data_IF_722446009584
#
_entry.id   IF_722446009584
#
_cell.length_a   1.000
_cell.length_b   1.000
_cell.length_c   1.000
_cell.angle_alpha   90.00
_cell.angle_beta   90.00
_cell.angle_gamma   90.00
#
_symmetry.space_group_name_H-M   'P 1'
#
loop_
_entity.id
_entity.type
_entity.pdbx_description
1 polymer ?
#
# COMPACT_ATOMS: atom_id res chain seq x y z
N UNK A 1 -47.75 -2.47 1.90
CA UNK A 1 -46.65 -2.65 2.37
C UNK A 1 -46.38 -1.08 1.85
N UNK A 2 -45.63 -0.54 2.43
CA UNK A 2 -45.57 1.14 2.34
C UNK A 2 -44.49 1.31 1.18
N UNK A 3 -44.16 2.19 0.56
CA UNK A 3 -43.56 2.32 -0.27
C UNK A 3 -42.34 2.63 -0.17
N UNK A 4 -42.11 3.77 1.05
CA UNK A 4 -40.60 3.58 2.24
C UNK A 4 -40.46 2.86 2.59
N UNK A 5 -40.98 2.07 3.23
CA UNK A 5 -40.45 0.47 3.49
C UNK A 5 -39.66 -0.42 2.09
N UNK A 6 -40.31 -0.20 1.16
CA UNK A 6 -39.41 -0.57 0.20
C UNK A 6 -38.47 0.19 -0.60
N UNK A 7 -38.39 1.55 -0.66
CA UNK A 7 -37.14 2.18 -0.62
C UNK A 7 -35.95 1.89 0.05
N UNK A 8 -36.09 1.93 1.70
CA UNK A 8 -35.32 1.65 2.67
C UNK A 8 -34.73 0.56 2.64
N UNK A 9 -35.39 -0.96 2.15
CA UNK A 9 -34.51 -2.33 2.11
C UNK A 9 -33.77 -2.33 0.91
N UNK A 10 -34.42 -1.37 -0.86
CA UNK A 10 -33.46 -1.23 -1.21
C UNK A 10 -31.80 -0.82 -1.32
N UNK A 11 -32.27 0.29 -0.70
CA UNK A 11 -30.96 1.15 0.27
C UNK A 11 -30.61 0.38 1.16
N UNK A 12 -30.29 0.11 2.03
CA UNK A 12 -29.72 -1.37 2.59
C UNK A 12 -29.11 -2.28 2.14
N UNK A 13 -29.44 -2.90 1.04
CA UNK A 13 -28.90 -3.67 0.06
C UNK A 13 -28.00 -3.27 -0.35
N UNK A 14 -28.04 -2.41 -1.27
CA UNK A 14 -26.85 -1.23 -1.74
C UNK A 14 -25.57 -1.26 -0.93
N UNK A 15 -26.08 -0.23 0.05
CA UNK A 15 -25.10 -0.13 0.91
C UNK A 15 -24.19 -1.57 1.69
N UNK A 16 -25.13 -2.49 1.55
CA UNK A 16 -23.99 -3.44 2.39
C UNK A 16 -23.22 -4.00 1.12
N UNK A 17 -23.97 -4.16 0.03
CA UNK A 17 -23.02 -4.61 -1.34
C UNK A 17 -21.85 -3.61 -1.39
N UNK A 18 -21.94 -2.49 -1.27
CA UNK A 18 -20.68 -1.62 -0.88
C UNK A 18 -19.64 -1.91 -0.34
N UNK A 19 -20.15 -2.27 0.91
CA UNK A 19 -19.39 -2.31 2.30
C UNK A 19 -18.45 -3.43 2.51
N UNK A 20 -19.00 -4.57 1.76
CA UNK A 20 -18.57 -6.12 1.13
C UNK A 20 -17.45 -5.75 0.22
N UNK A 21 -18.00 -5.10 -0.57
CA UNK A 21 -16.74 -4.63 -2.22
C UNK A 21 -15.56 -3.97 -1.29
N UNK A 22 -15.49 -2.74 -0.64
CA UNK A 22 -14.62 -2.29 0.42
C UNK A 22 -14.01 -2.96 0.92
N UNK A 23 -14.58 -3.94 1.77
CA UNK A 23 -13.98 -5.39 2.65
C UNK A 23 -13.10 -5.55 2.01
N UNK A 24 -13.74 -6.19 0.70
CA UNK A 24 -12.89 -7.14 -0.02
C UNK A 24 -11.75 -6.63 -0.72
N UNK A 25 -11.65 -5.35 -1.08
CA UNK A 25 -10.79 -4.65 -2.03
C UNK A 25 -9.23 -3.84 -0.79
N UNK A 26 -10.13 -3.40 0.07
CA UNK A 26 -9.14 -2.96 1.43
C UNK A 26 -8.32 -4.23 2.23
N UNK A 27 -9.34 -5.13 2.40
CA UNK A 27 -8.49 -5.96 3.40
C UNK A 27 -8.24 -7.44 2.73
N UNK A 28 -8.82 -7.94 1.75
CA UNK A 28 -8.93 -9.15 1.38
C UNK A 28 -7.97 -9.30 0.27
N UNK A 29 -8.20 -8.61 -0.77
CA UNK A 29 -7.31 -8.44 -1.71
C UNK A 29 -6.33 -8.62 -1.93
N UNK A 30 -5.59 -7.35 -0.97
CA UNK A 30 -4.27 -7.28 -0.63
C UNK A 30 -3.58 -8.12 -0.13
N UNK A 31 -3.93 -8.53 1.09
CA UNK A 31 -3.27 -9.43 1.64
C UNK A 31 -3.08 -11.23 0.54
N UNK A 32 -4.33 -11.14 -0.46
CA UNK A 32 -3.59 -12.70 -0.97
C UNK A 32 -3.01 -12.34 -2.16
N UNK A 33 -2.01 -10.95 -2.30
CA UNK A 33 -1.58 -10.68 -3.53
C UNK A 33 -0.17 -10.58 -2.40
N UNK A 34 0.02 -9.98 -1.40
CA UNK A 34 1.00 -10.06 -0.37
C UNK A 34 1.34 -12.12 -0.29
N UNK A 35 0.58 -12.85 0.21
CA UNK A 35 0.89 -14.20 0.06
C UNK A 35 1.31 -14.73 -1.00
N UNK A 36 0.62 -14.50 -2.43
CA UNK A 36 0.87 -15.07 -3.62
C UNK A 36 2.43 -14.39 -3.94
N UNK A 37 2.86 -13.18 -3.87
CA UNK A 37 4.04 -12.79 -3.78
C UNK A 37 4.87 -13.88 -3.06
N UNK A 38 4.64 -13.22 -1.72
CA UNK A 38 5.53 -13.80 -0.65
C UNK A 38 6.02 -15.58 -0.92
N UNK A 39 5.32 -16.27 -1.48
CA UNK A 39 4.78 -17.67 -2.47
C UNK A 39 6.21 -17.84 -3.15
N UNK A 40 6.03 -16.60 -4.28
CA UNK A 40 7.18 -16.80 -5.41
C UNK A 40 8.39 -16.44 -4.76
N UNK A 41 8.91 -16.31 -3.11
CA UNK A 41 10.44 -15.96 -2.76
C UNK A 41 10.47 -14.35 -2.79
N UNK A 42 9.44 -13.67 -2.89
CA UNK A 42 9.68 -11.88 -2.76
C UNK A 42 9.21 -11.73 -1.34
N UNK A 43 9.87 -10.77 -0.60
CA UNK A 43 10.24 -10.06 0.39
C UNK A 43 9.40 -8.99 0.42
N UNK A 44 8.98 -8.37 1.19
CA UNK A 44 8.50 -7.07 1.64
C UNK A 44 8.13 -6.35 3.09
N UNK A 45 7.86 -5.33 2.95
CA UNK A 45 6.77 -4.73 3.88
C UNK A 45 5.39 -5.49 4.12
N UNK A 46 4.78 -5.98 5.06
CA UNK A 46 3.64 -5.86 5.46
C UNK A 46 2.43 -5.21 4.87
N UNK A 47 1.60 -5.69 4.38
CA UNK A 47 0.52 -4.95 3.90
C UNK A 47 -0.30 -3.86 4.77
N UNK A 48 -0.28 -2.94 5.55
CA UNK A 48 -1.24 -2.13 6.22
C UNK A 48 -1.99 -1.13 5.45
N UNK A 49 -3.12 -1.52 5.67
CA UNK A 49 -4.74 -1.39 5.25
C UNK A 49 -4.49 0.63 4.69
N UNK A 50 -4.82 1.08 3.81
CA UNK A 50 -5.04 2.38 3.30
C UNK A 50 -3.46 3.31 3.06
N UNK A 51 -2.96 2.85 3.76
CA UNK A 51 -1.61 3.35 3.92
C UNK A 51 -0.78 2.59 3.71
N UNK A 52 -0.66 1.62 3.06
CA UNK A 52 0.65 0.54 3.22
C UNK A 52 2.03 1.09 3.05
N UNK A 53 3.28 1.44 2.50
CA UNK A 53 4.16 2.29 2.42
C UNK A 53 4.71 3.49 2.52
N UNK A 54 3.15 3.89 2.55
CA UNK A 54 3.41 5.64 2.15
C UNK A 54 4.04 5.99 2.95
N UNK A 55 3.76 5.75 5.06
CA UNK A 55 4.26 6.53 5.73
C UNK A 55 6.20 6.34 5.04
N UNK A 56 6.42 5.39 5.40
CA UNK A 56 8.00 5.27 5.09
C UNK A 56 8.65 6.11 4.03
N UNK A 57 7.78 5.76 3.05
CA UNK A 57 7.96 6.09 1.95
C UNK A 57 8.22 7.96 1.97
N UNK A 58 6.89 9.05 2.45
CA UNK A 58 7.32 10.62 2.41
C UNK A 58 8.25 9.90 3.74
N UNK A 59 8.83 9.13 4.98
CA UNK A 59 9.67 9.51 5.58
C UNK A 59 11.19 9.44 5.57
N UNK A 60 11.47 8.52 4.58
CA UNK A 60 12.86 8.09 3.58
C UNK A 60 13.18 9.84 2.40
N UNK A 61 11.98 10.28 2.31
CA UNK A 61 11.62 11.23 1.14
C UNK A 61 12.07 12.86 1.89
N UNK A 62 11.67 12.69 3.07
CA UNK A 62 11.43 13.90 4.34
C UNK A 62 12.95 14.02 4.83
N UNK A 63 13.83 12.52 5.02
CA UNK A 63 15.38 12.80 5.79
C UNK A 63 15.91 13.00 4.66
N UNK A 64 16.06 12.61 3.40
CA UNK A 64 16.99 13.04 2.10
C UNK A 64 16.70 14.48 1.83
N UNK A 65 15.67 15.25 1.84
CA UNK A 65 15.61 16.39 1.46
C UNK A 65 16.40 17.57 2.00
N UNK A 66 16.75 17.53 3.78
CA UNK A 66 17.42 18.26 4.09
C UNK A 66 18.87 18.16 3.70
N UNK A 67 19.34 17.39 3.22
CA UNK A 67 21.29 16.30 2.81
C UNK A 67 21.74 17.23 1.67
N UNK A 68 22.76 18.42 1.35
CA UNK A 68 23.41 18.21 0.62
C UNK A 68 23.67 17.07 -0.31
N UNK A 69 23.38 17.58 -1.63
CA UNK A 69 24.37 15.88 -2.91
C UNK A 69 25.35 16.63 -3.06
N UNK A 70 26.40 15.91 -2.74
CA UNK A 70 27.80 16.24 -3.27
C UNK A 70 27.74 15.70 -4.60
N UNK A 71 29.11 16.62 -5.52
CA UNK A 71 29.17 16.55 -7.07
C UNK A 71 30.01 14.96 -7.24
N UNK A 72 30.19 14.10 -6.56
CA UNK A 72 30.41 12.77 -6.42
C UNK A 72 29.61 11.85 -5.91
N UNK A 73 28.22 12.32 -5.32
CA UNK A 73 27.50 11.29 -4.65
C UNK A 73 26.20 10.97 -5.95
N UNK A 74 25.95 9.96 -6.39
CA UNK A 74 24.62 9.32 -7.30
C UNK A 74 23.23 10.16 -6.45
N UNK A 75 22.78 10.41 -7.64
CA UNK A 75 21.68 11.40 -7.31
C UNK A 75 20.13 10.84 -7.52
N UNK A 76 20.47 9.28 -8.38
CA UNK A 76 19.47 8.47 -8.18
C UNK A 76 19.05 7.87 -6.60
N UNK A 77 20.30 7.41 -5.87
CA UNK A 77 20.11 7.06 -4.30
C UNK A 77 19.46 8.06 -3.98
N UNK A 78 19.65 9.38 -3.62
CA UNK A 78 19.02 10.61 -2.94
C UNK A 78 17.37 10.77 -3.36
N UNK A 79 16.97 9.92 -4.45
CA UNK A 79 15.71 10.81 -5.37
C UNK A 79 15.16 9.74 -4.83
N UNK A 80 15.71 7.87 -4.93
CA UNK A 80 15.02 6.92 -5.07
C UNK A 80 15.34 6.68 -3.30
N UNK A 81 16.02 6.94 -2.24
CA UNK A 81 16.06 6.74 -1.09
C UNK A 81 15.34 5.63 -0.64
N UNK A 82 13.68 5.83 -0.66
CA UNK A 82 12.74 4.89 -0.04
C UNK A 82 13.31 3.12 -1.01
N UNK A 83 13.54 3.07 -2.14
CA UNK A 83 13.31 2.01 -3.03
C UNK A 83 14.80 1.48 -2.43
N UNK A 84 16.27 2.45 -2.66
CA UNK A 84 17.42 1.71 -1.97
C UNK A 84 17.37 1.34 -0.56
N UNK A 85 16.51 1.95 0.46
CA UNK A 85 16.40 0.72 1.64
C UNK A 85 15.60 -0.04 1.48
N UNK A 86 14.57 -0.24 0.70
CA UNK A 86 13.62 -1.79 0.38
C UNK A 86 14.99 -2.24 -0.03
N UNK A 87 15.60 -2.38 -1.60
CA UNK A 87 16.82 -2.86 -1.59
C UNK A 87 17.58 -3.61 -0.89
N UNK A 88 18.20 -2.62 0.19
CA UNK A 88 19.05 -3.23 0.97
C UNK A 88 18.59 -3.92 2.07
N UNK A 89 17.57 -3.81 2.17
CA UNK A 89 16.89 -4.41 3.63
C UNK A 89 16.04 -6.18 3.30
N UNK A 90 15.68 -6.17 2.02
CA UNK A 90 14.96 -7.43 1.22
C UNK A 90 15.97 -7.26 0.08
N UNK A 91 16.82 -7.11 -0.43
CA UNK A 91 17.47 -7.85 -1.37
C UNK A 91 16.74 -7.52 -3.06
N UNK A 92 17.16 -8.08 -4.01
CA UNK A 92 17.00 -7.78 -5.51
C UNK A 92 15.20 -8.21 -5.50
N UNK A 93 14.71 -9.20 -4.66
CA UNK A 93 13.57 -9.60 -4.87
C UNK A 93 13.04 -9.54 -3.56
N UNK A 94 12.30 -7.73 -3.84
CA UNK A 94 12.06 -7.14 -3.31
C UNK A 94 10.26 -6.48 -4.19
N UNK A 95 9.49 -6.35 -3.17
CA UNK A 95 8.29 -5.99 -3.59
C UNK A 95 8.04 -4.86 -2.29
N UNK A 96 6.59 -3.67 -2.79
CA UNK A 96 6.33 -2.88 -1.95
C UNK A 96 4.39 -2.83 -2.38
N UNK A 97 4.29 -2.57 -1.20
CA UNK A 97 2.61 -2.32 -1.05
C UNK A 97 1.63 -0.94 -0.66
#
# INVERSE_FOLDING_TARGET
MDKGFIFISIFVGVALTWAMKLLNWIWFRPRRLEKFLRQQGLNGNPYIPIVGDLKEFIGAMREERPKTIELSDDPLRHVFSYYHQILTKYGKNSFFV
#
